data_IF_597631631536
#
_entry.id   IF_597631631536
#
_cell.length_a   1.000
_cell.length_b   1.000
_cell.length_c   1.000
_cell.angle_alpha   90.00
_cell.angle_beta   90.00
_cell.angle_gamma   90.00
#
_symmetry.space_group_name_H-M   'P 1'
#
loop_
_entity.id
_entity.type
_entity.pdbx_description
1 polymer ?
#
# COMPACT_ATOMS: atom_id res chain seq x y z
N UNK A 1 4.99 -12.90 -14.96
CA UNK A 1 3.43 -11.90 -14.94
C UNK A 1 3.96 -11.37 -14.09
N UNK A 2 3.50 -9.85 -13.70
CA UNK A 2 3.48 -8.99 -12.89
C UNK A 2 2.18 -8.42 -12.89
N UNK A 3 1.52 -8.47 -11.40
CA UNK A 3 0.30 -7.68 -11.48
C UNK A 3 0.71 -6.55 -10.52
N UNK A 4 0.15 -5.50 -10.81
CA UNK A 4 -0.20 -4.20 -10.07
C UNK A 4 -1.24 -3.68 -9.58
N UNK A 5 -1.38 -3.27 -8.62
CA UNK A 5 -2.59 -2.52 -7.77
C UNK A 5 -2.37 -1.54 -7.05
N UNK A 6 -3.69 -0.68 -7.50
CA UNK A 6 -3.46 0.50 -6.26
C UNK A 6 -4.53 -0.10 -5.01
N UNK A 7 -3.58 -0.38 -3.67
CA UNK A 7 -4.54 -0.40 -2.56
C UNK A 7 -5.68 0.19 -2.20
N UNK A 8 -5.68 1.42 -2.38
CA UNK A 8 -6.43 2.14 -2.14
C UNK A 8 -8.03 1.93 -2.92
N UNK A 9 -7.68 1.84 -4.39
CA UNK A 9 -8.73 1.28 -4.99
C UNK A 9 -9.77 2.45 -5.78
N UNK A 10 -9.44 4.16 -4.72
CA UNK A 10 -10.79 4.79 -5.37
C UNK A 10 -9.90 5.92 -6.41
N UNK A 11 -10.10 6.57 -6.70
CA UNK A 11 -9.79 8.28 -6.96
C UNK A 11 -10.55 9.33 -5.80
N UNK A 12 -11.03 9.58 -5.38
CA UNK A 12 -11.34 9.87 -3.74
C UNK A 12 -10.27 9.20 -2.63
N UNK A 13 -10.03 10.16 -1.43
CA UNK A 13 -9.42 9.68 -0.43
C UNK A 13 -10.41 8.44 0.45
N UNK A 14 -9.73 7.54 1.03
CA UNK A 14 -10.73 6.62 2.01
C UNK A 14 -10.02 5.75 2.94
N UNK A 15 -10.51 5.54 3.70
CA UNK A 15 -9.96 4.54 4.90
C UNK A 15 -10.76 3.71 5.38
N UNK A 16 -11.11 2.81 5.47
CA UNK A 16 -9.65 1.86 5.16
C UNK A 16 -9.02 1.57 3.96
N UNK A 17 -8.21 1.04 3.56
CA UNK A 17 -7.82 0.72 2.04
C UNK A 17 -8.48 -0.63 1.51
N UNK A 18 -8.67 -0.82 0.91
CA UNK A 18 -9.24 -2.62 -0.06
C UNK A 18 -7.96 -3.30 0.47
N UNK A 19 -8.21 -4.53 1.57
CA UNK A 19 -7.60 -5.38 1.63
C UNK A 19 -7.36 -6.41 0.18
N UNK A 20 -8.33 -6.80 -0.59
CA UNK A 20 -8.33 -7.81 -1.75
C UNK A 20 -6.83 -8.25 -1.91
N UNK A 21 -6.05 -7.04 -2.28
CA UNK A 21 -4.27 -7.76 -2.77
C UNK A 21 -3.82 -8.52 -1.39
N UNK A 22 -3.78 -8.17 -0.74
CA UNK A 22 -3.29 -9.36 0.60
C UNK A 22 -3.77 -10.73 0.65
N UNK A 23 -5.38 -10.64 0.30
CA UNK A 23 -5.95 -12.09 0.23
C UNK A 23 -5.02 -12.38 -0.92
N UNK A 24 -5.00 -12.17 -1.92
CA UNK A 24 -4.42 -13.01 -3.02
C UNK A 24 -2.98 -13.22 -2.97
N UNK A 25 -2.10 -12.49 -2.36
CA UNK A 25 -1.15 -12.96 -2.40
C UNK A 25 -0.81 -13.99 -1.05
N UNK A 26 -1.79 -13.85 0.27
CA UNK A 26 -1.69 -15.02 1.17
C UNK A 26 -2.11 -16.17 0.38
N UNK A 27 -3.42 -15.89 -0.54
CA UNK A 27 -3.34 -17.67 -0.65
C UNK A 27 -2.73 -18.10 -2.04
N UNK A 28 -2.18 -17.11 -2.58
CA UNK A 28 -1.04 -17.26 -3.59
C UNK A 28 0.50 -17.85 -3.14
N UNK A 29 0.53 -17.50 -1.55
CA UNK A 29 1.89 -17.86 -1.39
C UNK A 29 3.20 -17.27 -1.64
N UNK A 30 2.33 -15.75 -2.52
CA UNK A 30 3.50 -14.69 -3.11
C UNK A 30 3.94 -13.53 -2.49
N UNK A 31 5.13 -12.74 -2.06
CA UNK A 31 5.41 -11.53 -1.96
C UNK A 31 4.77 -10.71 -2.30
N UNK A 32 4.99 -9.72 -1.83
CA UNK A 32 4.46 -8.03 -2.70
C UNK A 32 5.60 -7.23 -2.45
N UNK A 33 5.70 -6.95 -3.48
CA UNK A 33 7.08 -5.54 -3.89
C UNK A 33 6.01 -4.31 -3.40
N UNK A 34 6.29 -3.59 -2.44
CA UNK A 34 5.60 -1.92 -2.00
C UNK A 34 6.32 -1.06 -3.40
N UNK A 35 5.62 -0.53 -3.83
CA UNK A 35 5.92 0.43 -4.71
C UNK A 35 5.49 2.24 -4.75
N UNK A 36 6.45 3.07 -4.23
CA UNK A 36 5.88 4.09 -4.16
C UNK A 36 5.93 5.45 -4.91
N UNK A 37 5.56 5.85 -5.63
CA UNK A 37 5.84 7.35 -6.28
C UNK A 37 6.09 8.59 -5.40
N UNK A 38 7.27 9.07 -5.47
CA UNK A 38 7.59 10.23 -4.49
C UNK A 38 7.45 11.55 -5.08
N UNK A 39 6.26 12.51 -5.09
CA UNK A 39 6.09 13.61 -5.91
C UNK A 39 7.11 14.85 -5.47
N UNK A 40 7.84 14.73 -4.33
CA UNK A 40 8.26 15.80 -3.59
C UNK A 40 10.06 15.63 -4.07
N UNK A 41 10.36 14.02 -4.38
CA UNK A 41 11.28 13.67 -4.92
C UNK A 41 11.52 13.74 -6.70
N UNK A 42 10.49 13.48 -7.26
CA UNK A 42 9.91 13.18 -8.38
C UNK A 42 10.75 11.41 -8.67
N UNK A 43 10.83 10.61 -7.80
CA UNK A 43 11.36 9.41 -7.90
C UNK A 43 10.22 8.50 -7.92
N UNK A 44 10.33 7.09 -8.19
CA UNK A 44 9.89 5.69 -8.11
C UNK A 44 10.92 4.97 -7.02
N UNK A 45 10.19 4.99 -5.77
CA UNK A 45 10.64 4.32 -4.39
C UNK A 45 10.56 2.44 -4.90
N UNK A 46 10.98 1.90 -4.85
CA UNK A 46 10.69 0.46 -4.15
C UNK A 46 11.00 0.22 -2.70
N UNK A 47 9.90 -0.26 -1.97
CA UNK A 47 9.89 -0.49 -0.79
C UNK A 47 10.21 -1.64 -0.48
N UNK A 48 9.87 -2.00 0.58
CA UNK A 48 9.65 -3.50 1.40
C UNK A 48 9.48 -4.60 0.41
N UNK A 49 10.03 -5.78 0.28
CA UNK A 49 8.82 -6.91 -0.11
C UNK A 49 8.73 -7.71 1.13
N UNK A 50 7.31 -7.39 1.34
CA UNK A 50 6.09 -8.05 2.51
C UNK A 50 5.77 -9.36 2.08
N UNK A 51 6.03 -10.08 2.85
CA UNK A 51 5.44 -11.69 3.25
C UNK A 51 4.28 -11.12 4.41
N UNK A 52 2.89 -11.87 3.33
CA UNK A 52 1.75 -11.94 3.38
C UNK A 52 1.54 -12.73 5.03
N UNK A 53 1.69 -12.01 6.44
CA UNK A 53 1.04 -12.60 7.62
C UNK A 53 -0.40 -13.62 7.56
N UNK A 54 -0.65 -14.24 8.43
CA UNK A 54 -1.61 -14.84 8.64
C UNK A 54 -2.47 -13.90 9.03
N UNK A 55 -2.21 -12.93 9.74
CA UNK A 55 -3.09 -11.81 10.50
C UNK A 55 -2.67 -10.62 9.60
N UNK A 56 -4.12 -10.13 8.54
CA UNK A 56 -4.11 -9.63 7.50
C UNK A 56 -4.03 -7.66 7.48
N UNK A 57 -4.34 -7.60 9.20
CA UNK A 57 -4.36 -6.20 9.75
C UNK A 57 -2.45 -6.09 9.63
N UNK A 58 -1.94 -7.08 10.07
CA UNK A 58 -0.79 -7.06 10.58
C UNK A 58 0.18 -6.68 8.87
N UNK A 59 -0.04 -7.21 8.21
CA UNK A 59 0.04 -6.80 6.80
C UNK A 59 -0.04 -5.38 6.01
N UNK A 60 -1.36 -5.20 6.56
CA UNK A 60 -2.00 -4.14 6.33
C UNK A 60 -1.14 -2.64 6.45
N UNK A 61 -0.59 -2.88 8.28
CA UNK A 61 0.04 -1.70 8.32
C UNK A 61 1.38 -1.60 8.22
N UNK A 62 1.97 -2.58 8.11
CA UNK A 62 3.34 -2.68 7.15
C UNK A 62 3.52 -2.13 5.63
N UNK A 63 1.90 -2.08 5.20
CA UNK A 63 1.92 -1.36 3.78
C UNK A 63 1.57 0.06 3.92
N UNK A 64 0.86 0.57 5.21
CA UNK A 64 0.67 1.61 5.91
C UNK A 64 1.61 2.71 5.83
N UNK A 65 2.79 1.60 6.86
CA UNK A 65 4.17 2.06 7.27
C UNK A 65 4.97 2.44 6.13
N UNK A 66 4.79 2.34 4.80
CA UNK A 66 5.73 2.60 3.98
C UNK A 66 5.24 3.24 3.36
N UNK A 67 4.04 3.47 2.82
CA UNK A 67 3.22 4.53 2.18
C UNK A 67 3.09 5.94 2.65
N UNK A 68 3.35 6.14 4.21
CA UNK A 68 3.76 7.24 5.19
C UNK A 68 5.36 7.26 4.99
N UNK A 69 5.95 7.37 4.50
CA UNK A 69 7.33 7.82 4.01
C UNK A 69 7.40 7.91 2.25
N UNK A 70 6.16 8.20 1.94
CA UNK A 70 6.21 8.44 0.66
C UNK A 70 5.21 9.61 0.27
N UNK A 71 5.87 10.40 -0.14
CA UNK A 71 4.81 11.92 -0.71
C UNK A 71 4.36 11.65 -1.85
N UNK A 72 2.47 11.20 -1.39
CA UNK A 72 2.01 11.53 -3.13
C UNK A 72 1.88 12.65 -3.74
N UNK A 73 0.95 12.61 -5.04
CA UNK A 73 0.98 13.61 -5.61
C UNK A 73 0.18 15.19 -4.70
N UNK A 74 -1.01 14.55 -4.31
CA UNK A 74 -2.05 15.02 -3.79
C UNK A 74 -2.25 14.25 -1.88
N UNK A 75 -1.12 14.89 -1.49
CA UNK A 75 -1.10 14.62 0.12
C UNK A 75 -2.27 14.46 0.92
N UNK A 76 -3.37 15.47 0.87
CA UNK A 76 -4.88 15.62 1.53
C UNK A 76 -5.09 14.71 1.01
N UNK A 77 -5.51 13.86 -0.38
CA UNK A 77 -5.99 12.91 -1.09
C UNK A 77 -5.23 11.20 -0.66
N UNK A 78 -4.67 11.33 0.44
CA UNK A 78 -3.94 10.08 0.69
C UNK A 78 -3.68 9.95 2.15
N UNK A 79 -5.00 8.75 2.69
CA UNK A 79 -5.30 8.63 4.30
C UNK A 79 -4.88 6.91 4.06
N UNK A 80 -3.53 7.17 5.20
CA UNK A 80 -3.34 6.22 5.45
C UNK A 80 -3.43 5.74 6.99
N UNK A 81 -4.14 6.34 8.03
CA UNK A 81 -4.44 6.36 9.07
C UNK A 81 -6.06 6.75 9.59
N UNK A 82 -6.82 6.07 10.81
CA UNK A 82 -8.26 7.00 10.86
C UNK A 82 -7.83 8.13 10.81
N UNK A 83 -8.90 9.26 10.44
CA UNK A 83 -9.08 10.30 11.11
C UNK A 83 -9.49 10.14 12.23
N UNK A 84 -8.36 11.24 12.85
CA UNK A 84 -9.41 11.60 14.57
C UNK A 84 -10.21 12.01 14.47
#
# INVERSE_FOLDING_TARGET
LLLALAPEGTRKAVYPWKSGFLYIAQTARIPIQCVGLDYQKKTLVFGPVLTVSKDVKVSMESVYSFYRTVTAKYPQQTITEPNA
#
